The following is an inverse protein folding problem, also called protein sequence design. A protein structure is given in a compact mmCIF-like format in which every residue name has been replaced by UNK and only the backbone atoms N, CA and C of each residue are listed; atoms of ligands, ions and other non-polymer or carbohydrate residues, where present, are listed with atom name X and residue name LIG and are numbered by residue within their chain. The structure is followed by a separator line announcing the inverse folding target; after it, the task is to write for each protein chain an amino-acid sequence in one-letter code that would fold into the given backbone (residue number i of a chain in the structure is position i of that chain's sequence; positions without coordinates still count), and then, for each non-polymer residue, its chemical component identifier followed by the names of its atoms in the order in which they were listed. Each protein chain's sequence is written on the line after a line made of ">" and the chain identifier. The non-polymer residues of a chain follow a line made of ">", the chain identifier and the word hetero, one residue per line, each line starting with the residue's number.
data_IF_695569967915
#
_entry.id   IF_695569967915
#
_cell.length_a   1.000
_cell.length_b   1.000
_cell.length_c   1.000
_cell.angle_alpha   90.00
_cell.angle_beta   90.00
_cell.angle_gamma   90.00
#
_symmetry.space_group_name_H-M   'P 1'
#
loop_
_entity.id
_entity.type
_entity.pdbx_description
1 polymer ?
#
# COMPACT_ATOMS: atom_id res chain seq x y z
N UNK A 1 -16.67 -1.16 -21.09
CA UNK A 1 -15.88 -0.94 -21.62
C UNK A 1 -14.72 -1.17 -20.20
N UNK A 2 -14.05 -2.62 -20.11
CA UNK A 2 -13.88 -2.85 -19.38
C UNK A 2 -12.68 -2.38 -18.51
N UNK A 3 -13.45 -1.77 -17.00
CA UNK A 3 -12.50 -1.29 -16.33
C UNK A 3 -11.63 -2.40 -15.50
N UNK A 4 -10.63 -2.93 -15.87
CA UNK A 4 -10.05 -4.17 -15.26
C UNK A 4 -8.63 -4.07 -14.73
N UNK A 5 -8.13 -3.51 -13.74
CA UNK A 5 -6.87 -3.73 -13.11
C UNK A 5 -6.69 -2.17 -12.42
N UNK A 6 -6.88 -2.38 -10.81
CA UNK A 6 -6.37 -1.31 -10.00
C UNK A 6 -5.19 -2.03 -9.39
N UNK A 7 -4.78 -2.86 -9.20
CA UNK A 7 -3.69 -3.98 -8.75
C UNK A 7 -3.20 -4.67 -10.12
N UNK A 8 -1.58 -4.74 -9.92
CA UNK A 8 -1.23 -5.81 -11.29
C UNK A 8 -0.26 -6.07 -10.72
N UNK A 9 0.02 -7.55 -10.84
CA UNK A 9 1.53 -8.15 -10.40
C UNK A 9 2.47 -8.07 -11.83
N UNK A 10 3.51 -7.82 -10.72
CA UNK A 10 4.64 -7.29 -11.74
C UNK A 10 5.68 -8.15 -11.29
N UNK A 11 6.99 -7.85 -12.33
CA UNK A 11 8.27 -9.01 -11.89
C UNK A 11 8.65 -7.81 -10.83
N UNK A 12 10.28 -8.68 -10.76
CA UNK A 12 10.86 -8.33 -9.64
C UNK A 12 11.75 -6.69 -10.12
N UNK A 13 11.86 -6.61 -11.28
CA UNK A 13 12.51 -5.65 -12.06
C UNK A 13 11.88 -4.38 -12.03
N UNK A 14 10.75 -4.67 -12.73
CA UNK A 14 9.77 -3.48 -12.48
C UNK A 14 9.37 -3.16 -11.41
N UNK A 15 8.83 -4.16 -10.16
CA UNK A 15 8.48 -3.69 -8.74
C UNK A 15 9.65 -3.24 -8.16
N UNK A 16 11.34 -2.86 -8.41
CA UNK A 16 12.11 -2.59 -7.70
C UNK A 16 12.17 -1.21 -8.43
N UNK A 17 11.92 -0.70 -9.61
CA UNK A 17 12.04 0.50 -10.31
C UNK A 17 10.49 1.35 -10.00
N UNK A 18 9.79 0.54 -9.88
CA UNK A 18 8.39 1.25 -9.26
C UNK A 18 8.75 1.69 -7.69
N UNK A 19 9.26 0.63 -6.69
CA UNK A 19 9.82 0.44 -5.27
C UNK A 19 10.69 1.86 -5.19
N UNK A 20 10.50 2.82 -5.59
CA UNK A 20 11.42 3.86 -5.50
C UNK A 20 11.48 3.53 -3.15
N UNK A 21 12.40 4.23 -2.64
CA UNK A 21 12.76 3.78 -1.72
C UNK A 21 11.48 4.46 -0.73
N UNK A 22 11.54 4.45 1.18
CA UNK A 22 10.28 4.35 1.41
C UNK A 22 10.46 6.23 1.84
N UNK A 23 11.42 7.22 1.35
CA UNK A 23 11.07 8.23 1.27
C UNK A 23 9.98 9.03 -0.29
N UNK A 24 9.31 7.99 -0.58
CA UNK A 24 8.56 8.18 -1.78
C UNK A 24 6.98 8.53 -1.48
N UNK A 25 6.85 7.69 -0.20
CA UNK A 25 5.54 7.76 0.27
C UNK A 25 4.70 8.93 0.51
N UNK A 26 3.61 9.04 0.03
CA UNK A 26 2.43 10.27 -0.16
C UNK A 26 2.29 10.57 0.82
N UNK A 27 1.73 12.02 1.22
CA UNK A 27 1.67 12.46 2.62
C UNK A 27 2.63 13.15 3.68
N UNK A 28 1.85 13.34 4.30
CA UNK A 28 3.23 14.58 5.30
C UNK A 28 3.98 13.48 6.12
N UNK A 29 3.20 12.67 6.56
CA UNK A 29 4.00 11.87 7.46
C UNK A 29 4.12 10.10 6.94
N UNK A 30 5.38 9.43 7.76
CA UNK A 30 5.58 8.36 7.34
C UNK A 30 6.08 7.58 8.62
N UNK A 31 5.50 6.43 9.07
CA UNK A 31 5.70 5.36 10.65
C UNK A 31 5.18 4.09 9.95
N UNK A 32 6.04 3.29 10.65
CA UNK A 32 5.92 1.80 10.69
C UNK A 32 4.71 0.52 11.57
N UNK A 33 4.36 0.57 11.16
CA UNK A 33 3.42 -0.52 12.39
C UNK A 33 4.12 -1.11 12.67
N UNK A 34 3.78 -1.05 14.55
CA UNK A 34 4.72 -1.63 15.90
C UNK A 34 4.27 -3.03 15.44
N UNK A 35 5.36 -3.61 16.59
CA UNK A 35 5.44 -4.75 16.25
C UNK A 35 4.11 -5.23 17.20
N UNK A 36 3.40 -4.82 17.82
CA UNK A 36 2.32 -5.44 19.07
C UNK A 36 0.72 -5.32 17.87
N UNK A 37 0.71 -4.63 17.06
CA UNK A 37 -0.14 -4.70 16.09
C UNK A 37 -0.03 -5.50 14.39
N UNK A 38 1.44 -5.87 14.15
CA UNK A 38 1.85 -7.06 13.68
C UNK A 38 1.54 -8.21 14.32
N UNK A 39 1.32 -8.74 15.29
CA UNK A 39 1.40 -9.35 15.39
C UNK A 39 -0.44 -10.07 15.76
N UNK A 40 -1.08 -8.78 15.87
CA UNK A 40 -2.61 -8.67 15.76
C UNK A 40 -3.02 -8.57 14.25
N UNK A 41 -2.11 -8.33 13.48
CA UNK A 41 -2.31 -8.76 12.28
C UNK A 41 -2.33 -10.31 11.92
N UNK A 42 -1.09 -10.74 11.91
CA UNK A 42 -0.84 -12.16 11.87
C UNK A 42 -2.15 -13.21 12.52
N UNK A 43 -2.55 -12.81 13.68
CA UNK A 43 -4.01 -13.51 14.12
C UNK A 43 -5.36 -13.10 13.76
N UNK A 44 -5.40 -11.99 13.01
CA UNK A 44 -6.46 -12.07 12.23
C UNK A 44 -6.74 -12.39 10.83
N UNK A 45 -5.57 -13.25 10.51
CA UNK A 45 -5.19 -13.53 9.04
C UNK A 45 -4.86 -15.29 9.26
N UNK A 46 -5.19 -15.46 10.36
CA UNK A 46 -4.97 -16.98 10.82
C UNK A 46 -3.15 -17.53 10.24
N UNK A 47 -2.36 -17.08 11.10
CA UNK A 47 -0.66 -17.15 10.27
C UNK A 47 -0.29 -17.63 11.57
N UNK A 48 0.74 -18.10 11.27
CA UNK A 48 1.61 -18.50 12.52
C UNK A 48 2.32 -17.09 12.82
N UNK A 49 2.69 -17.70 14.70
CA UNK A 49 3.07 -16.20 15.22
C UNK A 49 4.39 -16.04 14.37
N UNK A 50 4.76 -14.90 14.31
CA UNK A 50 6.26 -14.19 13.75
C UNK A 50 6.69 -14.85 12.33
N UNK A 51 5.74 -14.60 11.22
CA UNK A 51 5.56 -14.73 9.99
C UNK A 51 5.96 -13.76 8.96
N UNK A 52 5.03 -12.41 9.47
CA UNK A 52 5.35 -11.17 9.08
C UNK A 52 6.82 -10.69 9.87
N UNK A 53 8.04 -10.68 9.12
CA UNK A 53 9.15 -10.58 9.58
C UNK A 53 10.02 -8.88 9.06
N UNK A 54 8.67 -8.47 7.89
CA UNK A 54 9.34 -7.09 7.40
C UNK A 54 8.32 -6.04 7.86
N UNK A 55 9.25 -5.24 7.75
CA UNK A 55 8.09 -3.49 8.22
C UNK A 55 7.28 -3.40 7.24
N UNK A 56 5.87 -3.04 7.91
CA UNK A 56 4.80 -2.55 7.26
C UNK A 56 4.88 -1.08 7.27
N UNK A 57 5.12 -0.69 6.10
CA UNK A 57 5.06 1.15 6.19
C UNK A 57 3.41 1.80 5.85
N UNK A 58 3.29 2.78 6.77
CA UNK A 58 1.95 3.51 6.48
C UNK A 58 2.63 4.80 5.97
N UNK A 59 1.70 6.22 5.47
CA UNK A 59 2.08 7.04 5.05
C UNK A 59 0.50 8.09 4.92
N UNK A 60 0.58 8.82 5.93
CA UNK A 60 -0.65 10.29 5.72
C UNK A 60 -0.30 11.50 5.90
N UNK A 61 -1.35 12.27 6.60
CA UNK A 61 -1.44 13.43 6.66
C UNK A 61 -1.76 13.51 7.92
N UNK A 62 -2.35 13.05 8.33
CA UNK A 62 -2.87 12.90 10.16
C UNK A 62 -2.47 11.23 10.66
N UNK A 63 -1.56 10.86 11.25
CA UNK A 63 -0.78 10.04 11.90
C UNK A 63 -1.64 9.27 12.80
N UNK A 64 -2.59 9.45 13.72
CA UNK A 64 -3.62 9.56 14.58
C UNK A 64 -4.89 9.63 14.70
N UNK A 65 -5.50 8.16 14.94
CA UNK A 65 -7.03 8.42 15.13
C UNK A 65 -7.72 9.51 15.40
N UNK A 66 -8.44 10.29 15.28
CA UNK A 66 -8.82 11.62 16.10
C UNK A 66 -9.89 11.43 17.13
N UNK A 67 -10.69 10.44 17.35
CA UNK A 67 -11.11 9.90 18.27
C UNK A 67 -10.61 9.37 19.47
N UNK A 68 -9.48 8.27 19.50
CA UNK A 68 -8.98 7.59 20.62
C UNK A 68 -7.65 8.06 20.23
N UNK A 69 -7.15 8.67 19.49
CA UNK A 69 -5.53 9.33 19.64
C UNK A 69 -4.61 7.68 19.46
N UNK A 70 -4.57 6.81 18.77
CA UNK A 70 -4.07 5.46 18.52
C UNK A 70 -3.30 6.08 16.76
N UNK A 71 -2.22 5.77 16.90
CA UNK A 71 -1.55 5.85 15.83
C UNK A 71 -2.16 4.46 14.65
N UNK A 72 -2.78 5.42 13.58
CA UNK A 72 -3.35 4.44 12.46
C UNK A 72 -2.27 3.53 12.04
N UNK A 73 -2.32 2.32 11.60
CA UNK A 73 -1.09 1.43 11.34
C UNK A 73 -1.83 0.32 9.93
N UNK A 74 -1.02 -0.93 9.28
CA UNK A 74 -1.63 -1.84 9.29
C UNK A 74 -2.70 -2.50 8.95
N UNK A 75 -2.99 -2.78 11.21
CA UNK A 75 -3.98 -3.32 11.56
C UNK A 75 -4.90 -2.52 10.97
N UNK A 76 -5.57 -1.16 10.96
CA UNK A 76 -6.92 -0.78 10.32
C UNK A 76 -7.15 -0.85 9.07
N UNK A 77 -6.25 -1.20 8.35
CA UNK A 77 -6.32 -1.40 6.70
C UNK A 77 -6.90 -2.96 6.90
N UNK A 78 -6.00 -3.44 7.40
CA UNK A 78 -6.51 -5.13 7.00
C UNK A 78 -7.44 -5.56 7.85
N UNK A 79 -8.47 -5.18 9.28
CA UNK A 79 -9.63 -5.09 9.76
C UNK A 79 -10.37 -4.34 9.10
N UNK A 80 -9.87 -3.41 8.63
CA UNK A 80 -11.13 -3.08 7.58
C UNK A 80 -11.48 -3.94 5.85
N UNK A 81 -10.60 -4.09 5.41
CA UNK A 81 -10.39 -4.73 4.41
C UNK A 81 -11.21 -6.09 4.04
N UNK A 82 -10.86 -7.18 5.69
CA UNK A 82 -11.85 -8.50 5.83
C UNK A 82 -12.90 -7.98 6.00
N UNK A 83 -13.61 -7.17 6.09
CA UNK A 83 -15.23 -6.44 6.44
C UNK A 83 -16.08 -6.46 4.99
N UNK A 84 -15.59 -6.43 4.10
CA UNK A 84 -16.20 -6.28 3.01
C UNK A 84 -15.26 -6.29 1.59
N UNK A 85 -14.27 -6.65 1.28
CA UNK A 85 -12.98 -6.38 -0.17
C UNK A 85 -12.42 -7.27 -0.09
N UNK A 86 -11.61 -8.21 0.19
CA UNK A 86 -10.71 -9.21 0.18
C UNK A 86 -10.70 -10.90 1.64
N UNK A 87 -10.80 -11.70 0.52
CA UNK A 87 -10.24 -12.97 1.78
C UNK A 87 -8.72 -13.04 2.12
N UNK A 88 -9.19 -13.14 3.57
CA UNK A 88 -7.72 -13.11 4.61
C UNK A 88 -6.27 -13.66 3.89
N UNK A 89 -6.82 -15.21 3.06
CA UNK A 89 -5.65 -15.63 2.50
C UNK A 89 -4.94 -15.09 1.17
N UNK A 90 -6.18 -14.01 0.32
CA UNK A 90 -5.47 -12.91 -0.14
C UNK A 90 -4.56 -12.57 0.35
N UNK A 91 -4.53 -11.42 1.23
CA UNK A 91 -4.32 -10.15 2.07
C UNK A 91 -2.76 -11.13 2.42
N UNK A 92 -2.87 -12.66 3.27
CA UNK A 92 -1.62 -13.06 3.43
C UNK A 92 -0.84 -13.71 2.48
N UNK A 93 -1.09 -13.63 1.14
CA UNK A 93 -0.01 -13.63 -0.28
C UNK A 93 0.05 -12.53 -0.58
N UNK A 94 -0.33 -11.48 -0.67
CA UNK A 94 0.23 -10.28 -0.26
C UNK A 94 1.38 -9.95 0.41
N UNK A 95 1.17 -10.12 1.97
CA UNK A 95 2.12 -9.48 2.90
C UNK A 95 3.22 -10.60 2.78
N UNK A 96 2.88 -12.37 2.37
CA UNK A 96 4.10 -13.00 2.41
C UNK A 96 4.76 -13.75 1.46
N UNK A 97 3.83 -13.36 0.42
CA UNK A 97 3.88 -14.28 -1.30
C UNK A 97 5.13 -13.93 -1.86
N UNK A 98 6.00 -14.62 -2.43
CA UNK A 98 6.94 -14.00 -3.47
C UNK A 98 6.80 -13.53 -4.91
N UNK A 99 5.14 -13.03 -4.65
CA UNK A 99 4.56 -11.91 -6.03
C UNK A 99 4.91 -10.87 -5.55
N UNK A 100 4.92 -9.71 -6.52
CA UNK A 100 4.85 -8.30 -6.09
C UNK A 100 3.92 -7.79 -7.06
N UNK A 101 2.93 -7.00 -6.55
CA UNK A 101 1.99 -5.94 -6.66
C UNK A 101 2.12 -4.59 -6.63
N UNK A 102 1.77 -3.79 -7.57
CA UNK A 102 1.69 -2.44 -7.94
C UNK A 102 0.59 -2.12 -7.70
N UNK A 103 -0.03 -1.01 -7.28
CA UNK A 103 -1.35 0.03 -7.21
C UNK A 103 -0.83 1.40 -8.31
N UNK A 104 -1.34 1.24 -9.45
CA UNK A 104 -1.26 2.24 -10.38
C UNK A 104 -2.15 3.77 -10.08
N UNK A 105 -2.54 3.86 -9.21
CA UNK A 105 -3.20 4.87 -8.77
C UNK A 105 -3.21 5.26 -7.03
N UNK A 106 -2.42 6.46 -6.94
CA UNK A 106 -2.15 6.75 -5.81
C UNK A 106 -3.31 7.65 -5.10
N UNK A 107 -4.22 7.00 -4.43
CA UNK A 107 -5.39 8.00 -4.04
C UNK A 107 -5.39 8.63 -2.88
N UNK A 108 -6.37 9.73 -3.31
CA UNK A 108 -6.59 10.66 -2.19
C UNK A 108 -6.35 10.60 -0.96
N UNK A 109 -7.16 9.20 -0.97
CA UNK A 109 -7.19 8.84 0.11
C UNK A 109 -7.97 7.30 0.64
N UNK A 110 -7.29 6.41 1.12
CA UNK A 110 -7.67 5.05 1.00
C UNK A 110 -9.21 5.27 1.61
N UNK A 111 -10.36 4.71 0.64
CA UNK A 111 -11.32 4.75 1.29
C UNK A 111 -12.02 3.80 2.24
N UNK A 112 -13.12 3.98 3.13
CA UNK A 112 -13.50 2.77 3.71
C UNK A 112 -12.37 1.92 4.56
N UNK A 113 -11.39 3.03 5.40
CA UNK A 113 -10.57 2.61 6.45
C UNK A 113 -11.13 2.97 7.41
N UNK A 114 -10.92 2.01 8.97
CA UNK A 114 -11.92 2.32 10.28
C UNK A 114 -11.12 2.29 11.03
N UNK A 115 -10.48 2.68 12.13
CA UNK A 115 -9.52 2.66 13.27
C UNK A 115 -9.88 0.81 13.84
N UNK A 116 -9.14 0.01 14.12
CA UNK A 116 -9.40 -1.07 14.48
C UNK A 116 -10.18 -0.86 15.99
N UNK A 117 -9.70 -0.32 16.61
CA UNK A 117 -10.41 -0.45 18.19
C UNK A 117 -11.79 0.88 18.66
N UNK A 118 -11.53 2.04 17.71
CA UNK A 118 -12.57 2.55 18.14
C UNK A 118 -14.02 2.49 16.30
N UNK A 119 -13.46 1.77 15.78
CA UNK A 119 -14.12 1.97 14.59
C UNK A 119 -14.73 3.53 13.87
N UNK A 120 -14.10 4.46 14.35
CA UNK A 120 -13.91 5.49 13.79
C UNK A 120 -13.53 5.60 12.27
N UNK A 121 -14.35 6.16 11.06
CA UNK A 121 -13.74 6.35 10.21
C UNK A 121 -12.33 7.29 9.97
N UNK A 122 -11.50 6.59 9.04
CA UNK A 122 -9.81 7.46 8.97
C UNK A 122 -10.33 8.39 7.61
N UNK A 123 -10.05 9.55 8.32
CA UNK A 123 -9.61 10.42 7.23
C UNK A 123 -7.85 10.75 6.76
N UNK A 124 -7.48 10.71 5.99
CA UNK A 124 -6.32 11.14 5.25
C UNK A 124 -5.09 10.11 5.65
N UNK A 125 -5.05 9.05 5.77
CA UNK A 125 -4.91 7.33 5.07
C UNK A 125 -3.84 7.46 3.86
N UNK A 126 -2.36 7.96 3.16
CA UNK A 126 -2.41 8.36 1.97
C UNK A 126 -2.70 7.11 1.01
N UNK A 127 -1.09 6.00 1.99
CA UNK A 127 -0.68 5.22 1.26
C UNK A 127 -0.07 3.92 2.36
N UNK A 128 0.21 2.63 1.89
CA UNK A 128 0.79 1.20 2.93
C UNK A 128 1.73 0.65 2.00
N UNK A 129 2.73 0.29 2.36
CA UNK A 129 3.99 -0.48 1.91
C UNK A 129 4.51 -1.53 2.58
N UNK A 130 4.15 -3.02 2.01
CA UNK A 130 5.38 -4.13 2.38
C UNK A 130 5.99 -3.75 1.69
N UNK A 131 6.88 -5.43 1.74
CA UNK A 131 7.91 -5.32 1.11
C UNK A 131 7.73 -6.35 -0.18
N UNK A 132 6.34 -6.95 -0.49
CA UNK A 132 5.76 -7.31 -1.61
C UNK A 132 5.09 -6.49 -2.57
N UNK A 133 4.31 -5.18 -1.63
CA UNK A 133 3.37 -4.73 -2.24
C UNK A 133 3.96 -2.67 -2.24
N UNK A 134 3.63 -2.40 -3.43
CA UNK A 134 3.90 -0.77 -4.03
C UNK A 134 2.92 0.09 -4.30
N UNK A 135 2.82 1.30 -4.59
CA UNK A 135 2.32 2.05 -5.45
C UNK A 135 3.25 2.57 -6.46
N UNK A 136 2.64 2.69 -7.96
CA UNK A 136 3.47 3.46 -8.77
C UNK A 136 2.91 4.71 -8.66
N UNK A 137 3.85 5.86 -8.24
CA UNK A 137 3.28 7.33 -8.33
C UNK A 137 3.22 8.00 -9.53
N UNK A 138 3.77 7.12 -10.83
CA UNK A 138 3.91 7.26 -12.40
C UNK A 138 2.92 6.07 -12.99
N UNK A 139 2.10 6.46 -14.32
CA UNK A 139 1.34 5.60 -15.04
C UNK A 139 2.60 4.06 -14.95
N UNK A 140 1.84 3.30 -14.53
CA UNK A 140 2.63 2.41 -14.73
C UNK A 140 3.04 1.65 -16.20
N UNK A 141 2.44 2.19 -17.25
CA UNK A 141 2.88 2.73 -18.84
C UNK A 141 3.84 3.29 -18.77
N UNK A 142 4.09 4.20 -18.18
CA UNK A 142 5.17 5.00 -18.22
C UNK A 142 6.92 4.98 -17.93
N UNK A 143 6.31 3.96 -16.96
CA UNK A 143 7.62 3.33 -16.40
C UNK A 143 7.83 1.87 -17.07
N UNK A 144 7.54 1.16 -17.30
CA UNK A 144 7.79 0.09 -18.61
C UNK A 144 8.14 0.61 -19.93
N UNK A 145 7.82 1.60 -20.66
CA UNK A 145 8.12 2.22 -22.18
C UNK A 145 9.65 2.81 -21.53
N UNK A 146 9.73 3.39 -20.33
CA UNK A 146 11.41 4.26 -20.20
C UNK A 146 11.73 3.04 -19.57
N UNK A 147 11.68 1.80 -19.35
CA UNK A 147 12.56 0.51 -19.05
C UNK A 147 12.78 0.06 -20.27
N UNK A 148 12.48 -0.13 -21.12
CA UNK A 148 11.44 -0.40 -22.44
C UNK A 148 13.04 0.19 -23.88
N UNK A 149 13.49 1.34 -23.41
CA UNK A 149 14.16 2.08 -24.00
C UNK A 149 13.34 2.96 -24.74
N UNK A 150 12.48 3.63 -24.59
CA UNK A 150 11.61 4.40 -25.29
C UNK A 150 11.60 5.73 -25.09
N UNK A 151 12.41 6.19 -25.84
CA UNK A 151 12.65 8.17 -26.23
C UNK A 151 11.61 9.11 -25.50
N UNK A 152 12.01 9.55 -24.40
CA UNK A 152 10.53 10.86 -24.34
C UNK A 152 9.95 11.44 -25.61
N UNK A 153 8.94 11.12 -25.68
CA UNK A 153 8.25 12.19 -26.88
C UNK A 153 8.13 13.48 -26.33
N UNK A 154 8.78 14.37 -27.40
CA UNK A 154 8.89 15.60 -26.80
C UNK A 154 7.68 16.26 -26.75
N UNK A 155 7.58 17.37 -25.67
CA UNK A 155 6.82 17.95 -25.62
C UNK A 155 6.41 19.29 -26.64
N UNK A 156 5.06 19.24 -27.09
CA UNK A 156 4.92 20.18 -28.20
C UNK A 156 4.80 21.75 -27.45
N UNK A 157 5.28 22.33 -27.47
CA UNK A 157 4.89 23.82 -26.99
C UNK A 157 6.33 24.58 -26.90
N UNK A 158 7.76 24.28 -27.15
CA UNK A 158 8.81 25.13 -26.89
C UNK A 158 9.39 25.14 -28.24
N UNK A 159 9.26 26.65 -28.77
CA UNK A 159 9.47 27.24 -29.93
C UNK A 159 9.67 28.51 -29.27
#
# INVERSE_FOLDING_TARGET
>A
MTRQRETVEVDPVLFRAVYDSPASLPGRHRWVTPEHDVRRIEKLLGMPARSIGAPLWVSGDKPDCPKCGRRMTWLDIVSSALHGVHDPAMIARVILGDRRYVNTEVPDAIAGVHCADCRTPIDGLRSFKCHNWAYAFEALEEVVERMSGGVPRPVPGQL
#
